data_IF_769748616069
#
_entry.id   IF_769748616069
#
_cell.length_a   1.000
_cell.length_b   1.000
_cell.length_c   1.000
_cell.angle_alpha   90.00
_cell.angle_beta   90.00
_cell.angle_gamma   90.00
#
_symmetry.space_group_name_H-M   'P 1'
#
loop_
_entity.id
_entity.type
_entity.pdbx_description
1 polymer ?
#
# COMPACT_ATOMS: atom_id res chain seq x y z
N UNK A 1 -28.70 -21.63 -49.89
CA UNK A 1 -28.77 -22.41 -48.73
C UNK A 1 -27.96 -21.35 -47.64
N UNK A 2 -28.75 -21.22 -46.11
CA UNK A 2 -27.99 -19.89 -45.53
C UNK A 2 -26.95 -20.57 -44.49
N UNK A 3 -25.76 -19.56 -44.59
CA UNK A 3 -24.90 -19.93 -44.27
C UNK A 3 -25.16 -19.83 -42.93
N UNK A 4 -24.72 -20.96 -41.45
CA UNK A 4 -24.71 -21.00 -40.48
C UNK A 4 -23.49 -20.23 -39.96
N UNK A 5 -23.24 -19.54 -39.46
CA UNK A 5 -22.17 -18.67 -38.80
C UNK A 5 -22.31 -19.02 -37.42
N UNK A 6 -21.11 -19.44 -36.60
CA UNK A 6 -20.66 -19.92 -34.83
C UNK A 6 -20.27 -19.18 -34.52
N UNK A 7 -20.72 -18.21 -33.89
CA UNK A 7 -19.80 -17.60 -32.50
C UNK A 7 -19.64 -18.12 -31.41
N UNK A 8 -18.06 -18.52 -31.56
CA UNK A 8 -17.75 -19.67 -30.34
C UNK A 8 -17.37 -18.63 -29.52
N UNK A 9 -18.30 -18.06 -28.54
CA UNK A 9 -18.12 -17.03 -27.31
C UNK A 9 -16.84 -17.66 -26.68
N UNK A 10 -15.68 -17.05 -26.08
CA UNK A 10 -14.57 -17.84 -25.42
C UNK A 10 -15.45 -18.07 -24.44
N UNK A 11 -14.86 -19.60 -24.21
CA UNK A 11 -15.68 -20.19 -22.82
C UNK A 11 -15.48 -19.75 -21.42
N UNK A 12 -17.25 -18.85 -21.15
CA UNK A 12 -17.58 -18.90 -20.05
C UNK A 12 -16.92 -19.88 -18.93
N UNK A 13 -15.50 -19.15 -18.59
CA UNK A 13 -15.16 -19.93 -17.30
C UNK A 13 -16.45 -20.06 -16.09
N UNK A 14 -16.96 -21.11 -15.61
CA UNK A 14 -18.37 -21.06 -14.47
C UNK A 14 -17.53 -20.64 -13.35
N UNK A 15 -17.32 -19.39 -13.24
CA UNK A 15 -16.28 -18.94 -12.05
C UNK A 15 -17.21 -19.33 -10.56
N UNK A 16 -16.87 -20.03 -9.72
CA UNK A 16 -17.08 -20.84 -8.45
C UNK A 16 -16.83 -19.77 -7.52
N UNK A 17 -17.61 -18.96 -6.35
CA UNK A 17 -17.31 -18.37 -5.37
C UNK A 17 -16.08 -19.20 -4.37
N UNK A 18 -15.50 -18.92 -4.27
CA UNK A 18 -13.96 -19.50 -3.78
C UNK A 18 -13.80 -18.75 -2.15
N UNK A 19 -13.58 -17.39 -2.52
CA UNK A 19 -13.06 -16.58 -1.45
C UNK A 19 -13.44 -15.52 -1.31
N UNK A 20 -13.57 -14.60 -0.09
CA UNK A 20 -14.11 -13.25 -0.06
C UNK A 20 -13.35 -12.09 0.40
N UNK A 21 -13.46 -11.37 0.36
CA UNK A 21 -12.36 -10.02 0.42
C UNK A 21 -13.32 -8.81 1.24
N UNK A 22 -12.76 -8.94 2.53
CA UNK A 22 -13.40 -7.71 3.01
C UNK A 22 -12.25 -6.54 3.40
N UNK A 23 -12.57 -5.40 2.54
CA UNK A 23 -12.09 -4.23 2.87
C UNK A 23 -12.52 -2.98 3.57
N UNK A 24 -11.83 -3.09 4.76
CA UNK A 24 -12.00 -2.08 5.74
C UNK A 24 -11.68 -0.39 5.18
N UNK A 25 -12.37 0.43 5.95
CA UNK A 25 -11.71 1.65 5.56
C UNK A 25 -12.32 2.94 6.54
N UNK A 26 -11.44 3.81 6.84
CA UNK A 26 -12.05 4.91 7.63
C UNK A 26 -13.22 5.45 6.83
N UNK A 27 -14.24 5.81 8.02
CA UNK A 27 -15.19 6.52 7.09
C UNK A 27 -14.92 8.16 6.20
N UNK A 28 -13.71 8.50 6.54
CA UNK A 28 -13.58 10.10 6.01
C UNK A 28 -13.06 9.74 4.51
N UNK A 29 -13.95 10.94 3.51
CA UNK A 29 -13.91 10.80 1.95
C UNK A 29 -12.59 11.07 1.73
N UNK A 30 -11.15 10.79 2.22
CA UNK A 30 -9.90 10.85 1.78
C UNK A 30 -8.76 10.03 2.62
N UNK A 31 -9.23 9.00 2.82
CA UNK A 31 -8.42 7.81 3.93
C UNK A 31 -8.06 7.24 2.50
N UNK A 32 -6.29 7.32 3.39
CA UNK A 32 -5.30 6.63 1.98
C UNK A 32 -4.93 4.87 2.80
N UNK A 33 -5.54 4.28 3.74
CA UNK A 33 -5.67 3.18 4.52
C UNK A 33 -6.78 2.74 4.55
N UNK A 34 -6.34 1.52 4.35
CA UNK A 34 -7.34 0.40 3.93
C UNK A 34 -6.63 -1.01 4.65
N UNK A 35 -7.42 -1.56 5.69
CA UNK A 35 -7.00 -2.99 6.02
C UNK A 35 -7.96 -4.35 5.40
N UNK A 36 -7.53 -5.28 5.04
CA UNK A 36 -8.34 -6.11 4.09
C UNK A 36 -7.93 -7.35 4.76
N UNK A 37 -9.06 -8.69 4.84
CA UNK A 37 -8.76 -9.75 5.18
C UNK A 37 -9.26 -10.11 4.27
N UNK A 38 -8.96 -11.93 3.71
CA UNK A 38 -9.26 -12.81 2.92
C UNK A 38 -10.15 -14.42 3.63
N UNK A 39 -11.14 -13.89 3.06
CA UNK A 39 -12.31 -15.64 4.18
C UNK A 39 -12.78 -16.55 3.16
N UNK A 40 -11.89 -17.63 3.58
CA UNK A 40 -13.04 -18.80 2.50
C UNK A 40 -14.55 -18.82 2.23
N UNK A 41 -14.90 -19.11 1.58
CA UNK A 41 -16.28 -19.36 0.88
C UNK A 41 -16.83 -20.56 1.20
N UNK A 42 -17.73 -21.03 1.81
CA UNK A 42 -18.35 -22.01 1.53
C UNK A 42 -19.80 -22.11 1.58
N UNK A 43 -20.18 -23.21 1.10
CA UNK A 43 -21.98 -23.28 0.45
C UNK A 43 -22.71 -23.96 1.62
N UNK A 44 -23.33 -23.48 1.89
CA UNK A 44 -24.16 -24.21 2.88
C UNK A 44 -25.80 -23.85 3.32
N UNK A 45 -26.79 -24.73 2.86
CA UNK A 45 -27.64 -24.98 2.45
C UNK A 45 -28.26 -24.33 1.12
N UNK A 46 -27.43 -24.19 0.35
CA UNK A 46 -26.72 -23.57 -1.25
C UNK A 46 -27.11 -22.03 -0.95
N UNK A 47 -26.60 -21.64 -0.01
CA UNK A 47 -25.92 -19.97 0.24
C UNK A 47 -24.64 -20.22 0.63
N UNK A 48 -23.85 -18.96 0.07
CA UNK A 48 -22.20 -18.85 0.38
C UNK A 48 -21.93 -18.04 2.01
N UNK A 49 -21.36 -18.83 2.81
CA UNK A 49 -21.15 -18.17 3.67
C UNK A 49 -19.41 -17.91 4.17
N UNK A 50 -19.26 -16.92 4.54
CA UNK A 50 -18.30 -16.13 4.73
C UNK A 50 -17.14 -16.45 5.65
N UNK A 51 -16.45 -17.45 5.80
CA UNK A 51 -15.75 -17.94 7.05
C UNK A 51 -14.60 -17.23 7.87
N UNK A 52 -14.17 -17.56 8.97
CA UNK A 52 -13.04 -16.68 9.40
C UNK A 52 -12.09 -16.04 8.60
N UNK A 53 -11.96 -14.83 8.54
CA UNK A 53 -10.67 -14.33 8.14
C UNK A 53 -9.49 -13.76 8.15
N UNK A 54 -8.53 -14.71 7.66
CA UNK A 54 -6.86 -13.85 7.50
C UNK A 54 -6.79 -12.46 7.65
N UNK A 55 -5.90 -11.87 7.95
CA UNK A 55 -5.19 -10.54 7.59
C UNK A 55 -5.00 -10.75 6.46
N UNK A 56 -5.08 -10.35 5.39
CA UNK A 56 -4.42 -9.97 3.84
C UNK A 56 -2.84 -9.72 3.94
N UNK A 57 -2.09 -10.81 3.50
CA UNK A 57 -0.22 -10.63 3.26
C UNK A 57 -0.41 -10.20 1.94
N UNK A 58 0.71 -9.02 2.35
CA UNK A 58 1.14 -9.16 1.23
C UNK A 58 1.41 -9.94 -0.29
N UNK A 59 1.83 -10.95 0.26
CA UNK A 59 2.09 -11.90 -1.11
C UNK A 59 0.49 -12.18 -1.57
N UNK A 60 -0.39 -12.67 -0.82
CA UNK A 60 -2.06 -13.06 -0.84
C UNK A 60 -2.62 -11.58 -2.13
N UNK A 61 -2.13 -10.30 -1.70
CA UNK A 61 -2.72 -9.17 -2.14
C UNK A 61 -2.15 -9.23 -3.84
N UNK A 62 -1.06 -9.61 -3.77
CA UNK A 62 -0.10 -9.29 -5.11
C UNK A 62 -0.45 -10.75 -5.90
N UNK A 63 -1.19 -11.58 -4.95
CA UNK A 63 -1.85 -13.30 -6.13
C UNK A 63 -2.86 -12.52 -6.66
N UNK A 64 -3.57 -12.25 -6.01
CA UNK A 64 -5.42 -12.25 -6.07
C UNK A 64 -5.11 -10.59 -6.83
N UNK A 65 -4.12 -9.49 -6.86
CA UNK A 65 -3.78 -8.55 -7.98
C UNK A 65 -3.98 -9.29 -9.16
N UNK A 66 -2.72 -9.76 -9.70
CA UNK A 66 -1.97 -10.73 -10.58
C UNK A 66 -3.42 -11.66 -10.93
N UNK A 67 -4.30 -12.14 -10.53
CA UNK A 67 -5.10 -13.36 -11.07
C UNK A 67 -6.12 -12.09 -11.44
N UNK A 68 -6.47 -11.14 -10.78
CA UNK A 68 -7.58 -10.12 -11.50
C UNK A 68 -7.37 -9.54 -12.52
N UNK A 69 -5.95 -8.61 -12.91
CA UNK A 69 -4.87 -8.32 -13.62
C UNK A 69 -5.06 -9.02 -14.83
N UNK A 70 -4.97 -10.45 -14.94
CA UNK A 70 -5.34 -11.31 -15.93
C UNK A 70 -6.95 -11.17 -16.55
N UNK A 71 -7.80 -10.77 -15.99
CA UNK A 71 -9.41 -10.58 -16.66
C UNK A 71 -9.58 -9.23 -17.26
N UNK A 72 -8.49 -8.17 -16.76
CA UNK A 72 -8.40 -6.73 -17.29
C UNK A 72 -8.05 -7.15 -18.78
N UNK A 73 -8.16 -6.82 -19.85
CA UNK A 73 -7.54 -6.60 -21.07
C UNK A 73 -5.98 -6.11 -20.71
N UNK A 74 -5.11 -6.70 -21.16
CA UNK A 74 -4.02 -6.42 -20.68
C UNK A 74 -3.63 -4.96 -21.56
N UNK A 75 -3.59 -3.69 -20.93
CA UNK A 75 -3.25 -2.57 -21.70
C UNK A 75 -1.84 -3.16 -21.96
N UNK A 76 -1.19 -4.05 -22.32
CA UNK A 76 0.05 -4.12 -23.15
C UNK A 76 -0.45 -4.04 -24.44
N UNK A 77 0.00 -2.29 -24.83
CA UNK A 77 0.66 -1.92 -26.36
C UNK A 77 1.95 -1.54 -26.70
N UNK A 78 2.30 -1.87 -27.46
CA UNK A 78 3.79 -1.91 -27.77
C UNK A 78 3.69 -0.08 -27.96
N UNK A 79 4.95 0.01 -26.94
CA UNK A 79 5.18 1.36 -26.96
C UNK A 79 5.71 2.05 -28.07
N UNK A 80 4.99 3.30 -28.29
CA UNK A 80 4.81 4.02 -29.43
C UNK A 80 6.14 4.53 -30.30
N UNK A 81 7.15 4.66 -29.41
CA UNK A 81 8.64 5.06 -29.97
C UNK A 81 8.66 6.26 -29.45
N UNK A 82 8.13 6.68 -28.96
CA UNK A 82 7.42 8.42 -27.90
C UNK A 82 7.74 8.51 -27.37
N UNK A 83 7.31 7.23 -26.26
CA UNK A 83 7.67 7.52 -24.80
C UNK A 83 8.70 6.95 -24.42
N UNK A 84 8.87 8.15 -23.35
CA UNK A 84 10.28 8.34 -22.60
C UNK A 84 10.45 7.61 -21.34
N UNK A 85 8.91 7.75 -20.87
CA UNK A 85 8.69 7.31 -18.99
C UNK A 85 7.71 6.87 -18.94
N UNK A 86 7.09 5.58 -18.07
CA UNK A 86 5.68 5.41 -18.23
C UNK A 86 6.19 4.65 -16.59
N UNK A 87 5.83 5.50 -15.94
CA UNK A 87 5.20 5.11 -14.50
C UNK A 87 4.06 4.77 -14.05
N UNK A 88 3.17 4.60 -13.49
CA UNK A 88 1.88 4.33 -12.29
C UNK A 88 0.65 5.57 -12.49
N UNK A 89 1.58 6.69 -12.07
CA UNK A 89 1.17 8.08 -11.79
C UNK A 89 1.31 9.08 -12.40
N UNK A 90 3.14 8.50 -13.54
CA UNK A 90 3.73 9.90 -14.27
C UNK A 90 3.92 9.26 -15.99
N UNK A 91 3.41 9.73 -16.86
CA UNK A 91 3.95 9.36 -18.03
C UNK A 91 4.48 10.68 -18.68
N UNK A 92 5.39 10.40 -19.66
CA UNK A 92 6.43 11.62 -19.96
C UNK A 92 6.63 10.96 -21.88
N UNK A 93 6.70 11.75 -22.77
CA UNK A 93 6.73 11.60 -24.01
C UNK A 93 7.63 12.34 -25.08
N UNK A 94 7.95 11.92 -26.20
CA UNK A 94 8.58 13.24 -26.59
C UNK A 94 7.41 13.05 -28.09
N UNK A 95 7.91 14.52 -28.59
CA UNK A 95 7.44 15.12 -29.98
C UNK A 95 8.31 15.12 -30.25
N UNK A 96 8.82 14.75 -31.76
CA UNK A 96 9.65 15.38 -32.62
C UNK A 96 9.28 17.15 -33.27
N UNK A 97 9.98 18.01 -33.27
CA UNK A 97 10.25 19.15 -34.39
C UNK A 97 9.24 18.76 -35.58
N UNK A 98 8.55 19.58 -35.89
CA UNK A 98 7.26 19.60 -36.79
C UNK A 98 6.80 20.51 -36.90
N UNK A 99 5.74 21.13 -38.07
CA UNK A 99 5.28 21.90 -38.11
C UNK A 99 3.81 21.77 -38.33
N UNK A 100 3.05 22.59 -37.17
CA UNK A 100 1.65 22.32 -36.25
C UNK A 100 0.77 23.54 -36.18
N UNK A 101 0.05 23.63 -36.14
CA UNK A 101 -1.52 24.74 -36.29
C UNK A 101 -1.19 25.07 -34.61
N UNK A 102 -0.79 26.54 -34.39
CA UNK A 102 -0.73 27.12 -33.37
C UNK A 102 -2.23 28.04 -32.92
N UNK A 103 -2.80 28.44 -32.12
CA UNK A 103 -3.43 30.00 -32.13
C UNK A 103 -3.53 30.70 -30.96
N UNK A 104 -3.58 31.93 -30.96
CA UNK A 104 -3.20 32.60 -29.92
C UNK A 104 -4.73 33.39 -29.61
N UNK A 105 -5.16 34.29 -28.53
CA UNK A 105 -6.28 35.09 -28.27
C UNK A 105 -5.64 36.05 -27.24
N UNK A 106 -4.75 37.09 -27.67
CA UNK A 106 -4.32 38.09 -26.40
C UNK A 106 -4.17 39.77 -27.77
N UNK A 107 -4.44 40.29 -26.77
CA UNK A 107 -4.44 41.60 -27.02
C UNK A 107 -3.49 42.43 -28.40
N UNK A 108 -2.42 41.78 -28.38
CA UNK A 108 -1.33 42.21 -28.91
C UNK A 108 -1.42 41.48 -30.33
N UNK A 109 -1.95 40.11 -30.57
CA UNK A 109 -2.07 39.25 -31.67
C UNK A 109 -3.38 39.22 -31.79
N UNK A 110 -4.50 39.54 -31.23
CA UNK A 110 -5.57 39.07 -31.47
C UNK A 110 -6.13 37.69 -31.12
N UNK A 111 -6.99 37.09 -31.90
CA UNK A 111 -7.29 36.08 -32.27
C UNK A 111 -7.28 35.15 -33.72
N UNK A 112 -6.17 34.43 -33.84
CA UNK A 112 -6.02 34.27 -35.03
C UNK A 112 -4.60 33.25 -35.06
N UNK A 113 -4.36 32.22 -35.63
CA UNK A 113 -3.35 30.64 -35.83
C UNK A 113 -3.30 30.63 -36.97
N UNK A 114 -1.76 29.95 -37.24
CA UNK A 114 -1.11 29.54 -38.05
C UNK A 114 -0.21 28.13 -38.24
N UNK A 115 -0.07 27.32 -39.40
CA UNK A 115 0.13 26.40 -39.05
C UNK A 115 2.19 26.99 -39.22
N UNK A 116 2.96 26.49 -38.15
CA UNK A 116 4.24 27.25 -37.79
C UNK A 116 4.92 26.05 -37.32
N UNK A 117 6.66 25.85 -37.69
CA UNK A 117 7.90 24.91 -37.11
C UNK A 117 7.45 25.23 -35.89
N UNK A 118 7.47 23.82 -35.32
CA UNK A 118 7.46 24.04 -33.83
C UNK A 118 8.92 23.37 -33.27
N UNK A 119 9.73 23.41 -32.03
CA UNK A 119 11.11 22.46 -31.67
C UNK A 119 10.79 21.34 -30.61
N UNK A 120 11.60 20.38 -30.81
CA UNK A 120 11.08 19.46 -30.48
C UNK A 120 11.13 19.45 -28.76
N UNK A 121 9.57 18.46 -28.49
CA UNK A 121 9.10 18.50 -27.16
C UNK A 121 9.33 17.40 -26.44
N UNK A 122 9.28 17.89 -24.84
CA UNK A 122 8.96 16.75 -23.74
C UNK A 122 7.67 17.01 -23.49
N UNK A 123 6.67 16.08 -23.48
CA UNK A 123 5.36 16.04 -22.40
C UNK A 123 5.80 15.18 -20.96
N UNK A 124 4.68 16.16 -20.11
CA UNK A 124 4.69 15.05 -19.03
C UNK A 124 3.32 15.03 -18.15
N UNK A 125 2.23 13.84 -17.68
CA UNK A 125 1.42 14.27 -16.92
C UNK A 125 0.98 13.16 -16.04
N UNK A 126 0.86 14.01 -14.83
CA UNK A 126 0.28 12.94 -13.78
C UNK A 126 -1.06 13.59 -12.67
N UNK A 127 -1.65 12.97 -12.01
CA UNK A 127 -2.62 12.98 -11.61
C UNK A 127 -2.52 14.69 -10.77
N UNK A 128 -0.77 15.03 -10.60
CA UNK A 128 -1.10 16.63 -9.65
C UNK A 128 -0.69 17.31 -10.65
N UNK A 129 -0.61 17.03 -12.31
CA UNK A 129 -0.53 18.47 -13.20
C UNK A 129 -0.17 17.65 -14.69
N UNK A 130 0.28 18.95 -15.56
CA UNK A 130 0.89 18.72 -16.62
C UNK A 130 1.53 19.64 -17.20
N UNK A 131 2.70 19.07 -17.96
CA UNK A 131 4.08 19.68 -18.02
C UNK A 131 4.22 19.46 -19.42
N UNK A 132 5.00 20.88 -20.15
CA UNK A 132 5.85 20.70 -21.40
C UNK A 132 7.43 21.35 -21.28
N UNK A 133 8.33 20.86 -22.21
CA UNK A 133 9.29 21.45 -22.10
C UNK A 133 9.93 21.20 -23.99
N UNK A 134 10.94 22.49 -23.71
CA UNK A 134 11.25 21.74 -25.39
C UNK A 134 13.38 21.44 -25.35
N UNK A 135 13.42 20.66 -26.54
CA UNK A 135 14.82 20.15 -26.88
C UNK A 135 15.37 21.38 -27.84
N UNK A 136 16.97 21.05 -27.71
CA UNK A 136 17.76 21.89 -29.05
C UNK A 136 17.32 21.00 -30.07
N UNK A 137 17.61 19.80 -29.23
CA UNK A 137 18.42 18.74 -30.73
C UNK A 137 16.92 17.38 -30.90
N UNK A 138 16.93 17.29 -32.55
CA UNK A 138 15.68 16.79 -32.68
C UNK A 138 16.09 15.63 -32.74
N UNK A 139 16.27 14.74 -31.62
CA UNK A 139 16.42 13.60 -31.15
C UNK A 139 15.86 13.22 -29.83
N UNK A 140 15.68 11.81 -30.09
CA UNK A 140 14.62 11.47 -28.88
C UNK A 140 15.28 11.55 -27.39
N UNK A 141 15.04 12.22 -27.01
CA UNK A 141 15.43 12.99 -25.32
C UNK A 141 15.92 11.60 -24.58
N UNK A 142 17.17 11.49 -23.99
CA UNK A 142 18.11 10.76 -22.77
C UNK A 142 17.79 11.49 -21.50
N UNK A 143 17.85 10.86 -20.27
CA UNK A 143 17.87 11.69 -18.64
C UNK A 143 18.85 12.42 -18.77
N UNK A 144 19.72 12.34 -19.39
CA UNK A 144 20.68 13.48 -19.60
C UNK A 144 20.69 14.63 -20.29
N UNK A 145 19.23 14.64 -21.21
CA UNK A 145 19.50 15.42 -22.24
C UNK A 145 19.32 17.10 -20.77
N UNK A 146 19.77 18.23 -21.47
CA UNK A 146 19.27 19.15 -21.34
C UNK A 146 17.96 20.01 -22.13
N UNK A 147 17.34 20.49 -20.93
CA UNK A 147 15.80 21.18 -21.33
C UNK A 147 15.90 22.65 -21.35
N UNK A 148 15.06 23.00 -22.28
CA UNK A 148 14.51 24.55 -22.49
C UNK A 148 13.70 24.31 -21.92
N UNK A 149 13.03 25.83 -21.67
CA UNK A 149 11.40 26.57 -21.76
C UNK A 149 10.66 26.12 -22.85
N UNK A 150 9.85 25.46 -22.92
CA UNK A 150 8.82 25.69 -23.87
C UNK A 150 8.35 26.87 -24.21
N UNK A 151 8.62 27.57 -25.52
CA UNK A 151 8.40 28.65 -25.60
C UNK A 151 6.54 29.17 -26.37
N UNK A 152 6.20 28.67 -25.63
CA UNK A 152 4.52 28.99 -25.76
C UNK A 152 3.93 30.15 -24.53
N UNK A 153 3.06 30.24 -24.37
CA UNK A 153 1.95 31.20 -23.73
C UNK A 153 1.26 30.21 -22.70
N UNK A 154 0.73 30.48 -21.65
CA UNK A 154 0.39 29.63 -20.61
C UNK A 154 0.62 28.52 -20.48
N UNK A 155 2.26 28.44 -20.11
CA UNK A 155 3.58 27.60 -18.96
C UNK A 155 4.03 28.41 -18.78
N UNK A 156 4.51 27.89 -17.57
CA UNK A 156 5.32 28.63 -16.23
C UNK A 156 6.69 28.32 -16.76
N UNK A 157 7.82 28.75 -15.97
CA UNK A 157 9.29 28.82 -16.49
C UNK A 157 9.58 27.35 -15.74
N UNK A 158 8.99 26.87 -15.02
CA UNK A 158 9.22 24.99 -15.09
C UNK A 158 8.34 24.17 -16.22
N UNK A 159 7.86 24.33 -16.52
CA UNK A 159 7.02 24.01 -17.75
C UNK A 159 5.39 23.53 -17.27
N UNK A 160 4.97 24.05 -16.49
CA UNK A 160 4.17 23.48 -15.67
C UNK A 160 2.65 24.18 -16.93
N UNK A 161 1.89 23.59 -17.31
CA UNK A 161 0.87 23.77 -18.17
C UNK A 161 -0.38 24.51 -17.66
N UNK A 162 -1.02 25.71 -17.88
CA UNK A 162 -1.91 26.32 -16.98
C UNK A 162 -3.30 25.98 -18.20
N UNK A 163 -4.07 25.15 -17.47
CA UNK A 163 -5.01 24.15 -18.29
C UNK A 163 -6.16 25.57 -18.43
N UNK A 164 -6.33 26.33 -17.68
CA UNK A 164 -7.48 27.62 -18.27
C UNK A 164 -8.52 26.88 -18.50
N UNK A 165 -9.80 27.45 -19.57
CA UNK A 165 -10.54 26.77 -19.88
C UNK A 165 -10.75 25.31 -21.09
N UNK A 166 -9.40 24.80 -20.88
CA UNK A 166 -9.40 23.24 -22.00
C UNK A 166 -9.85 22.38 -21.05
N UNK A 167 -10.53 21.46 -22.66
CA UNK A 167 -11.12 20.30 -22.53
C UNK A 167 -10.09 19.45 -21.87
N UNK A 168 -9.44 18.86 -21.25
CA UNK A 168 -8.88 17.99 -20.83
C UNK A 168 -8.55 16.63 -20.92
N UNK A 169 -8.37 15.65 -21.79
CA UNK A 169 -8.57 14.03 -21.86
C UNK A 169 -9.09 13.81 -20.36
N UNK A 170 -10.33 12.72 -19.98
CA UNK A 170 -10.48 12.09 -19.34
C UNK A 170 -10.37 10.32 -19.34
N UNK A 171 -9.65 9.87 -18.45
CA UNK A 171 -9.40 8.52 -18.55
C UNK A 171 -8.01 8.22 -18.25
N UNK A 172 -7.38 6.95 -18.28
CA UNK A 172 -6.18 6.76 -18.24
C UNK A 172 -5.11 7.20 -19.16
N UNK A 173 -3.77 7.90 -17.77
CA UNK A 173 -3.24 8.76 -18.54
C UNK A 173 -2.43 8.08 -19.50
N UNK A 174 -2.09 6.75 -19.18
CA UNK A 174 -1.38 5.95 -19.93
C UNK A 174 -1.61 5.68 -21.65
N UNK A 175 -2.38 5.69 -22.16
CA UNK A 175 -2.93 4.87 -23.54
C UNK A 175 -3.09 6.02 -24.58
N UNK A 176 -3.22 7.53 -24.18
CA UNK A 176 -3.37 8.84 -25.16
C UNK A 176 -2.54 9.93 -24.83
N UNK A 177 -1.40 9.84 -25.14
CA UNK A 177 -0.23 10.85 -25.59
C UNK A 177 -0.77 11.63 -26.52
N UNK A 178 -1.57 11.25 -27.10
CA UNK A 178 -1.78 12.33 -28.50
C UNK A 178 -2.83 12.94 -28.87
N UNK A 179 -3.97 12.13 -27.61
CA UNK A 179 -4.78 13.12 -27.06
C UNK A 179 -4.81 14.23 -26.66
N UNK A 180 -3.58 14.49 -25.13
CA UNK A 180 -3.14 15.26 -24.59
C UNK A 180 -2.25 16.28 -25.21
N UNK A 181 -1.24 15.83 -26.73
CA UNK A 181 -0.75 16.67 -27.44
C UNK A 181 -1.37 17.54 -28.02
N UNK A 182 -2.85 16.98 -28.60
CA UNK A 182 -3.31 17.44 -29.61
C UNK A 182 -4.20 18.58 -28.54
N UNK A 183 -4.48 18.71 -27.29
CA UNK A 183 -5.56 19.15 -26.69
C UNK A 183 -4.43 20.73 -26.28
N UNK A 184 -3.24 20.37 -26.14
CA UNK A 184 -2.31 21.33 -25.76
C UNK A 184 -1.99 22.62 -26.79
N UNK A 185 -2.08 22.05 -28.24
CA UNK A 185 -2.01 22.77 -29.77
C UNK A 185 -3.63 23.14 -29.72
N UNK A 186 -4.60 22.55 -29.35
CA UNK A 186 -6.29 22.87 -29.82
C UNK A 186 -6.38 24.06 -28.72
N UNK A 187 -5.68 24.54 -27.68
CA UNK A 187 -5.90 25.34 -26.71
C UNK A 187 -5.63 26.62 -27.56
N UNK A 188 -6.59 27.90 -27.05
CA UNK A 188 -5.44 29.29 -27.12
C UNK A 188 -4.69 29.69 -26.29
N UNK A 189 -3.32 30.03 -26.90
CA UNK A 189 -2.15 30.72 -26.34
C UNK A 189 -2.52 32.39 -25.99
N UNK A 190 -2.73 32.86 -24.69
CA UNK A 190 -3.79 34.07 -24.47
C UNK A 190 -2.47 35.04 -23.51
N UNK A 191 -1.58 34.08 -23.23
CA UNK A 191 -0.67 35.15 -21.97
C UNK A 191 0.63 34.39 -21.94
N UNK A 192 1.86 35.19 -21.12
CA UNK A 192 2.48 34.62 -20.82
C UNK A 192 2.65 34.65 -19.99
N UNK A 193 3.08 33.02 -18.88
CA UNK A 193 3.03 32.60 -17.71
C UNK A 193 4.40 32.87 -17.13
N UNK A 194 5.49 32.50 -18.37
CA UNK A 194 7.01 32.77 -17.66
C UNK A 194 7.45 34.31 -17.56
N UNK A 195 8.78 34.30 -16.97
CA UNK A 195 9.05 35.47 -16.88
C UNK A 195 10.01 36.09 -18.15
N UNK A 196 10.47 34.51 -18.75
CA UNK A 196 11.03 35.36 -19.56
C UNK A 196 10.73 33.57 -20.70
N UNK A 197 9.70 34.01 -21.81
CA UNK A 197 9.83 32.52 -22.28
C UNK A 197 10.11 32.42 -23.73
N UNK A 198 11.08 32.94 -24.27
CA UNK A 198 12.23 33.35 -25.63
C UNK A 198 13.26 34.25 -25.03
N UNK A 199 14.25 34.03 -26.33
CA UNK A 199 15.08 34.15 -25.92
C UNK A 199 15.09 35.46 -27.48
N UNK A 200 14.23 36.66 -26.99
CA UNK A 200 14.09 37.32 -28.62
C UNK A 200 14.03 39.15 -27.92
N UNK A 201 14.72 39.86 -29.13
CA UNK A 201 14.92 41.18 -28.43
C UNK A 201 13.65 42.42 -28.33
N UNK A 202 12.41 41.70 -28.47
CA UNK A 202 10.97 42.31 -28.53
C UNK A 202 10.00 41.14 -27.59
N UNK A 203 11.11 40.82 -27.02
CA UNK A 203 10.04 39.71 -25.96
C UNK A 203 9.12 38.25 -26.86
N UNK A 204 8.47 37.84 -26.57
CA UNK A 204 7.57 36.91 -26.92
C UNK A 204 6.34 37.12 -27.80
N UNK A 205 5.39 38.18 -27.34
CA UNK A 205 4.70 38.71 -28.52
C UNK A 205 5.48 38.82 -29.79
N UNK A 206 6.16 39.93 -30.07
CA UNK A 206 7.04 39.90 -31.28
C UNK A 206 7.47 38.89 -32.01
N UNK A 207 7.97 37.85 -30.97
CA UNK A 207 8.41 36.11 -31.54
C UNK A 207 7.33 35.81 -32.33
N UNK A 208 6.24 35.69 -31.59
CA UNK A 208 4.94 34.84 -32.28
C UNK A 208 4.35 35.20 -33.38
N UNK A 209 4.53 36.44 -33.18
CA UNK A 209 4.07 37.70 -34.40
C UNK A 209 4.64 37.17 -35.53
N UNK A 210 6.47 37.42 -35.47
CA UNK A 210 6.95 37.14 -36.57
C UNK A 210 6.86 35.58 -37.53
N UNK A 211 6.96 34.48 -36.02
CA UNK A 211 6.58 32.98 -36.62
C UNK A 211 4.98 33.06 -37.28
N UNK A 212 4.03 33.57 -37.00
CA UNK A 212 2.66 33.86 -37.60
C UNK A 212 3.22 34.18 -39.10
N UNK A 213 3.49 35.50 -39.05
CA UNK A 213 3.42 36.55 -40.32
C UNK A 213 4.68 35.83 -41.38
N UNK A 214 5.47 34.75 -41.23
CA UNK A 214 6.66 35.10 -41.88
C UNK A 214 6.95 33.78 -41.47
N UNK A 215 6.27 32.07 -41.39
CA UNK A 215 7.15 31.21 -40.70
C UNK A 215 8.36 30.81 -41.31
N UNK A 216 9.04 30.85 -40.31
CA UNK A 216 10.44 30.19 -41.18
C UNK A 216 10.50 28.49 -41.32
N UNK A 217 10.88 27.62 -42.62
CA UNK A 217 11.47 26.64 -43.01
C UNK A 217 11.60 25.74 -41.64
N UNK A 218 12.27 25.87 -40.27
CA UNK A 218 12.90 25.23 -39.52
C UNK A 218 12.34 26.13 -38.04
N UNK A 219 11.71 25.41 -36.87
CA UNK A 219 11.97 26.63 -35.70
C UNK A 219 13.19 27.43 -35.52
N UNK A 220 13.07 28.51 -34.66
CA UNK A 220 15.03 29.15 -34.60
C UNK A 220 15.10 28.76 -32.83
N UNK A 221 15.61 27.71 -33.16
CA UNK A 221 16.32 27.09 -31.75
C UNK A 221 16.78 27.74 -30.99
N UNK A 222 17.94 28.68 -31.20
CA UNK A 222 18.60 29.83 -30.67
C UNK A 222 17.55 30.63 -29.40
N UNK A 223 16.35 30.70 -30.33
CA UNK A 223 15.29 31.36 -29.09
C UNK A 223 14.94 30.84 -27.56
N UNK A 224 15.26 29.67 -27.72
CA UNK A 224 14.80 28.72 -26.73
C UNK A 224 16.02 29.28 -25.25
N UNK A 225 14.95 29.35 -24.47
CA UNK A 225 15.93 29.82 -23.40
C UNK A 225 15.90 28.07 -22.42
N UNK A 226 17.81 27.90 -21.54
CA UNK A 226 17.74 27.04 -20.93
C UNK A 226 17.10 27.13 -19.47
N UNK A 227 16.52 25.68 -19.28
CA UNK A 227 16.46 25.87 -17.58
C UNK A 227 17.39 25.57 -16.51
N UNK A 228 18.40 25.14 -17.27
CA UNK A 228 19.39 24.25 -16.15
C UNK A 228 19.26 23.44 -15.76
N UNK A 229 18.18 22.39 -16.10
CA UNK A 229 17.71 21.31 -15.60
C UNK A 229 17.89 20.10 -16.68
N UNK A 230 18.08 18.60 -16.36
CA UNK A 230 18.30 17.64 -17.73
C UNK A 230 16.79 17.49 -17.19
N UNK A 231 16.20 15.97 -18.33
CA UNK A 231 15.07 15.40 -18.60
C UNK A 231 14.85 14.39 -17.15
N UNK A 232 16.17 13.74 -16.16
CA UNK A 232 16.16 13.38 -15.27
C UNK A 232 15.53 14.06 -13.96
N UNK A 233 16.13 15.44 -13.88
CA UNK A 233 16.19 15.99 -12.88
C UNK A 233 14.99 16.64 -12.74
N UNK A 234 13.78 17.08 -13.95
CA UNK A 234 12.80 17.24 -14.40
C UNK A 234 11.23 16.14 -13.94
N UNK A 235 11.87 15.31 -14.08
CA UNK A 235 11.00 13.49 -13.64
C UNK A 235 10.69 13.46 -12.17
N UNK A 236 12.56 13.83 -11.87
CA UNK A 236 12.30 13.56 -10.26
C UNK A 236 11.35 14.88 -9.15
N UNK A 237 11.86 16.17 -10.24
CA UNK A 237 10.70 17.04 -9.33
C UNK A 237 9.51 17.18 -9.53
N UNK A 238 8.97 16.59 -10.41
CA UNK A 238 7.74 16.72 -10.79
C UNK A 238 6.97 14.67 -9.88
N UNK A 239 7.53 13.82 -10.22
CA UNK A 239 7.23 12.80 -9.96
C UNK A 239 7.00 11.89 -8.54
N UNK A 240 7.70 13.30 -7.78
CA UNK A 240 8.06 12.70 -6.16
C UNK A 240 8.71 11.78 -6.19
N UNK A 241 9.29 11.36 -4.95
CA UNK A 241 10.26 10.00 -4.35
C UNK A 241 10.00 8.95 -5.36
N UNK A 242 11.56 8.87 -6.20
CA UNK A 242 10.93 7.60 -6.91
C UNK A 242 11.44 6.14 -6.23
N UNK A 243 10.55 6.22 -4.98
CA UNK A 243 10.32 4.64 -4.18
C UNK A 243 9.41 4.02 -5.37
N UNK A 244 9.66 2.57 -5.81
CA UNK A 244 9.36 1.89 -6.43
C UNK A 244 8.02 1.79 -6.08
N UNK A 245 6.71 1.80 -6.64
CA UNK A 245 4.88 1.57 -6.00
C UNK A 245 5.30 0.40 -5.28
N UNK A 246 5.63 -0.82 -5.65
CA UNK A 246 5.65 -1.49 -4.97
C UNK A 246 6.35 -1.64 -3.22
N UNK A 247 7.45 -0.98 -3.28
CA UNK A 247 8.55 -0.56 -2.08
C UNK A 247 7.21 0.55 -1.60
N UNK A 248 6.75 1.10 -2.34
CA UNK A 248 5.34 2.33 -1.52
C UNK A 248 4.69 1.13 -1.10
N UNK A 249 4.05 0.05 -1.34
CA UNK A 249 3.01 -0.25 -0.61
C UNK A 249 3.68 -1.30 0.13
N UNK A 250 4.76 -1.71 -0.11
CA UNK A 250 5.68 -1.81 1.27
C UNK A 250 5.56 -1.57 2.60
N UNK A 251 5.88 0.02 1.94
CA UNK A 251 6.39 0.74 3.80
C UNK A 251 5.24 1.23 3.89
N UNK A 252 3.53 0.87 2.94
CA UNK A 252 2.84 1.39 3.80
C UNK A 252 1.98 0.38 4.68
N UNK A 253 2.18 -1.08 4.20
CA UNK A 253 1.93 -2.33 4.94
C UNK A 253 2.61 -2.65 6.48
N UNK A 254 3.88 -1.83 6.00
CA UNK A 254 5.06 -1.57 7.51
C UNK A 254 5.56 -0.53 7.72
N UNK A 255 5.18 0.79 8.08
CA UNK A 255 5.97 1.95 8.45
C UNK A 255 6.41 2.00 9.38
N UNK A 256 7.99 2.51 8.84
CA UNK A 256 8.65 3.14 9.60
C UNK A 256 9.45 4.38 10.08
N UNK A 257 9.12 4.33 11.72
CA UNK A 257 9.34 5.59 12.08
C UNK A 257 10.80 6.20 12.99
N UNK A 258 11.20 7.12 12.83
CA UNK A 258 12.56 7.14 13.82
C UNK A 258 11.86 7.82 15.24
N UNK A 259 12.22 6.82 16.28
CA UNK A 259 12.26 7.57 17.79
C UNK A 259 12.26 8.84 17.32
N UNK A 260 11.74 9.79 18.14
CA UNK A 260 11.65 10.95 18.56
C UNK A 260 12.17 11.05 20.00
N UNK A 261 13.40 12.28 19.85
CA UNK A 261 14.07 12.23 21.59
C UNK A 261 13.28 13.48 22.30
N UNK A 262 13.03 14.26 21.62
CA UNK A 262 12.47 15.19 22.40
C UNK A 262 10.88 15.07 23.05
N UNK A 263 10.18 14.20 22.14
CA UNK A 263 8.81 14.33 22.13
C UNK A 263 8.28 12.84 22.35
N UNK A 264 7.07 12.51 22.91
CA UNK A 264 6.34 11.31 22.73
C UNK A 264 6.56 10.76 21.35
N UNK A 265 6.43 9.24 21.42
CA UNK A 265 5.87 8.56 20.00
C UNK A 265 4.88 8.86 19.28
N UNK A 266 4.83 9.37 18.34
CA UNK A 266 3.52 9.81 17.63
C UNK A 266 2.17 8.91 17.53
N UNK A 267 0.72 8.68 17.81
CA UNK A 267 -0.01 7.74 17.99
C UNK A 267 0.18 7.16 16.37
N UNK A 268 -0.49 5.89 16.18
CA UNK A 268 -0.57 4.98 15.24
C UNK A 268 -2.32 4.36 15.63
N UNK A 269 -2.56 4.45 14.22
CA UNK A 269 -4.33 3.83 14.19
C UNK A 269 -3.51 2.21 14.37
N UNK A 270 -4.85 1.36 14.31
CA UNK A 270 -4.85 0.18 14.16
C UNK A 270 -3.85 -0.40 13.07
N UNK A 271 -2.54 -1.63 13.71
CA UNK A 271 -2.02 -1.73 12.66
C UNK A 271 -0.47 -2.16 13.19
N UNK A 272 0.66 -1.83 12.15
CA UNK A 272 2.27 -2.56 12.90
C UNK A 272 2.87 -1.85 11.87
N UNK A 273 3.80 -1.09 12.98
CA UNK A 273 5.05 -0.46 12.69
C UNK A 273 6.36 -0.56 12.99
N UNK A 274 7.52 -0.54 12.30
CA UNK A 274 8.78 -0.21 13.14
C UNK A 274 9.11 0.76 13.42
N UNK A 275 9.42 1.12 14.58
CA UNK A 275 10.61 1.78 15.38
C UNK A 275 12.04 2.00 15.62
N UNK A 276 12.76 2.41 14.62
CA UNK A 276 14.23 2.78 15.35
C UNK A 276 14.82 3.83 16.21
N UNK A 277 14.90 2.98 17.06
CA UNK A 277 15.84 3.78 18.45
C UNK A 277 17.32 3.69 18.95
N UNK A 278 17.59 4.86 19.21
CA UNK A 278 19.38 4.64 19.82
C UNK A 278 19.46 3.59 20.47
N UNK A 279 18.53 3.53 21.38
CA UNK A 279 18.99 1.73 21.65
C UNK A 279 18.45 0.41 20.77
N UNK A 280 18.13 0.75 19.46
CA UNK A 280 17.68 -0.80 18.82
C UNK A 280 16.50 -0.80 17.88
N UNK A 281 16.03 -1.45 17.30
CA UNK A 281 14.99 -1.87 16.70
C UNK A 281 13.86 -2.33 17.04
N UNK A 282 12.85 -1.46 17.15
CA UNK A 282 11.52 -2.39 17.82
C UNK A 282 10.41 -2.23 16.85
N UNK A 283 9.69 -3.30 17.34
CA UNK A 283 8.00 -3.59 17.05
C UNK A 283 7.14 -2.86 17.44
N UNK A 284 6.08 -1.74 16.63
CA UNK A 284 4.87 -1.35 17.81
C UNK A 284 3.98 -2.10 16.71
N UNK A 285 3.20 -2.44 17.85
CA UNK A 285 1.41 -3.00 17.29
C UNK A 285 0.23 -2.29 18.33
N UNK A 286 -0.66 -1.64 16.90
CA UNK A 286 -1.65 -1.11 17.85
C UNK A 286 -3.15 -2.37 17.48
N UNK A 287 -3.92 -2.79 17.90
CA UNK A 287 -5.18 -3.36 18.03
C UNK A 287 -6.24 -3.12 18.41
N UNK A 288 -7.62 -3.04 18.18
CA UNK A 288 -8.46 -2.67 19.79
C UNK A 288 -8.20 -3.54 20.70
N UNK A 289 -7.22 -4.55 20.72
CA UNK A 289 -7.03 -5.42 22.26
C UNK A 289 -5.67 -4.77 22.29
N UNK A 290 -5.38 -4.95 21.85
CA UNK A 290 -3.50 -4.58 21.49
C UNK A 290 -2.87 -3.26 22.01
N UNK A 291 -1.86 -2.75 22.74
CA UNK A 291 -0.86 -1.75 22.71
C UNK A 291 0.60 -2.39 22.86
N UNK A 292 1.56 -3.06 22.22
CA UNK A 292 2.54 -3.46 22.22
C UNK A 292 4.10 -2.51 21.65
N UNK A 293 4.82 -2.14 22.31
CA UNK A 293 6.39 -2.09 21.78
C UNK A 293 7.01 -3.22 22.10
N UNK A 294 7.77 -4.14 21.39
CA UNK A 294 8.85 -4.88 21.41
C UNK A 294 9.82 -4.44 20.65
N UNK A 295 11.39 -4.67 21.53
CA UNK A 295 12.66 -4.62 20.84
C UNK A 295 12.92 -6.07 19.86
N UNK A 296 12.85 -5.87 18.38
CA UNK A 296 12.79 -7.18 17.63
C UNK A 296 14.66 -6.99 17.24
N UNK A 297 15.20 -6.05 17.44
CA UNK A 297 16.61 -5.99 17.13
C UNK A 297 17.65 -5.22 17.69
N UNK A 298 18.97 -5.78 17.84
CA UNK A 298 20.12 -4.77 18.09
C UNK A 298 20.03 -3.31 17.49
N UNK A 299 20.94 -2.74 17.45
CA UNK A 299 21.95 -1.66 17.37
C UNK A 299 23.25 -1.57 17.72
N UNK A 300 24.24 -1.85 16.86
CA UNK A 300 25.70 -1.69 17.37
C UNK A 300 25.92 -0.36 18.41
N UNK A 301 26.06 -0.08 19.87
CA UNK A 301 26.25 0.71 20.85
C UNK A 301 27.04 1.93 20.04
N UNK A 302 28.00 1.17 19.77
CA UNK A 302 29.01 2.19 19.08
C UNK A 302 28.60 3.17 17.56
N UNK A 303 27.72 2.58 17.58
CA UNK A 303 26.80 4.03 16.42
C UNK A 303 26.03 5.04 17.24
N UNK A 304 26.30 6.34 16.98
CA UNK A 304 25.42 7.64 17.73
C UNK A 304 24.22 7.76 16.87
N UNK A 305 23.11 7.31 16.86
CA UNK A 305 22.05 7.67 16.82
C UNK A 305 21.44 8.69 17.10
N UNK A 306 20.64 10.00 16.55
CA UNK A 306 20.11 11.16 17.51
C UNK A 306 18.42 10.83 17.41
N UNK A 307 18.64 9.57 17.82
CA UNK A 307 16.97 9.01 18.27
C UNK A 307 17.24 9.82 19.92
N UNK A 308 15.37 8.95 20.05
CA UNK A 308 15.43 8.90 21.76
C UNK A 308 15.25 7.28 21.71
N UNK A 309 15.07 7.10 23.45
CA UNK A 309 15.36 5.18 23.53
C UNK A 309 14.25 4.63 24.10
N UNK A 310 13.93 3.57 23.68
CA UNK A 310 12.63 3.69 24.57
C UNK A 310 12.74 1.87 25.42
N UNK A 311 11.79 1.92 26.59
CA UNK A 311 11.71 0.31 26.70
C UNK A 311 10.11 -0.38 26.18
N UNK A 312 10.44 -1.42 26.42
CA UNK A 312 9.77 -2.34 25.87
C UNK A 312 8.25 -2.01 26.77
N UNK A 313 7.11 -2.50 26.15
CA UNK A 313 5.52 -2.58 27.19
C UNK A 313 4.46 -3.41 26.38
N UNK A 314 3.65 -4.39 26.72
CA UNK A 314 2.31 -4.78 26.73
C UNK A 314 1.80 -4.16 27.52
N UNK A 315 -0.04 -3.82 26.83
CA UNK A 315 -1.06 -3.23 27.43
C UNK A 315 -2.41 -4.15 26.55
N UNK A 316 -2.61 -4.73 26.96
CA UNK A 316 -4.08 -5.05 26.88
C UNK A 316 -5.72 -4.37 27.33
N UNK A 317 -6.37 -4.33 26.11
CA UNK A 317 -7.61 -3.53 26.59
C UNK A 317 -8.15 -3.87 27.71
N UNK A 318 -8.30 -5.37 27.83
CA UNK A 318 -9.20 -6.01 28.85
C UNK A 318 -7.97 -6.04 29.92
N UNK A 319 -6.70 -5.36 30.28
CA UNK A 319 -5.97 -5.73 31.33
C UNK A 319 -4.93 -6.95 31.48
N UNK A 320 -5.45 -8.22 31.75
CA UNK A 320 -5.70 -9.09 32.14
C UNK A 320 -6.16 -10.40 31.50
N UNK A 321 -5.57 -11.39 31.60
CA UNK A 321 -6.50 -12.60 31.13
C UNK A 321 -7.37 -13.41 32.49
N UNK A 322 -8.48 -13.20 32.18
CA UNK A 322 -9.10 -14.09 33.52
C UNK A 322 -8.70 -15.52 33.69
N UNK A 323 -8.51 -15.27 34.93
CA UNK A 323 -8.21 -16.85 35.28
C UNK A 323 -9.55 -17.83 35.35
N UNK A 324 -10.54 -17.82 35.11
CA UNK A 324 -11.90 -18.45 35.16
C UNK A 324 -11.68 -19.09 33.55
N UNK A 325 -11.79 -18.61 32.62
CA UNK A 325 -11.66 -18.44 31.35
C UNK A 325 -10.16 -19.73 31.20
N UNK A 326 -9.01 -19.61 32.18
CA UNK A 326 -8.14 -20.33 32.06
C UNK A 326 -8.26 -21.53 32.79
N UNK A 327 -9.05 -21.57 33.74
CA UNK A 327 -9.82 -22.98 34.30
C UNK A 327 -10.67 -23.53 33.55
N UNK A 328 -11.54 -23.27 32.92
CA UNK A 328 -12.39 -23.83 31.79
C UNK A 328 -12.24 -24.37 30.89
N UNK A 329 -10.68 -23.77 30.32
CA UNK A 329 -9.62 -24.69 29.55
C UNK A 329 -8.86 -25.78 30.15
N UNK A 330 -8.44 -25.66 31.00
CA UNK A 330 -8.24 -26.55 31.86
C UNK A 330 -8.58 -27.96 32.06
N UNK A 331 -9.95 -27.20 32.54
CA UNK A 331 -11.27 -28.43 33.06
C UNK A 331 -11.32 -29.17 31.37
N UNK A 332 -11.73 -28.07 30.20
CA UNK A 332 -11.67 -29.07 29.04
C UNK A 332 -10.86 -29.84 28.73
N UNK A 333 -9.65 -29.75 28.20
CA UNK A 333 -7.84 -30.12 28.49
C UNK A 333 -8.05 -31.81 29.33
N UNK A 334 -8.21 -31.81 30.40
CA UNK A 334 -8.60 -32.86 31.36
C UNK A 334 -9.34 -33.86 31.28
N UNK A 335 -11.09 -33.52 30.35
CA UNK A 335 -11.41 -34.20 29.20
C UNK A 335 -11.30 -34.66 28.58
N UNK A 336 -10.32 -34.21 27.61
CA UNK A 336 -9.74 -34.80 26.42
C UNK A 336 -8.65 -35.23 26.33
N UNK A 337 -7.46 -35.35 27.78
CA UNK A 337 -6.34 -36.22 27.71
C UNK A 337 -6.72 -37.73 28.19
N UNK A 338 -6.15 -38.36 27.55
CA UNK A 338 -4.39 -38.22 26.83
C UNK A 338 -4.39 -37.24 25.56
N UNK A 339 -5.35 -37.18 24.96
CA UNK A 339 -5.48 -36.37 23.36
C UNK A 339 -5.58 -35.17 24.03
N UNK A 340 -4.64 -34.51 22.80
CA UNK A 340 -4.84 -32.75 22.57
C UNK A 340 -6.05 -32.13 22.63
N UNK A 341 -6.44 -30.87 23.00
CA UNK A 341 -7.33 -30.15 22.58
C UNK A 341 -7.28 -28.63 22.32
N UNK A 342 -8.01 -27.76 21.55
CA UNK A 342 -7.79 -26.26 21.45
C UNK A 342 -8.62 -25.40 21.75
N UNK A 343 -8.77 -24.40 22.29
CA UNK A 343 -9.83 -23.49 22.45
C UNK A 343 -9.04 -21.83 22.02
N UNK A 344 -10.11 -20.88 21.80
CA UNK A 344 -9.87 -19.80 21.75
C UNK A 344 -10.61 -18.60 22.85
N UNK A 345 -9.49 -17.89 23.48
CA UNK A 345 -10.58 -16.85 24.28
C UNK A 345 -10.41 -15.70 23.23
N UNK A 346 -11.74 -15.15 22.66
CA UNK A 346 -12.28 -13.74 22.06
C UNK A 346 -12.82 -12.82 22.66
N UNK A 347 -12.42 -11.82 22.18
CA UNK A 347 -12.51 -10.37 22.41
C UNK A 347 -13.94 -9.50 21.61
N UNK A 348 -14.95 -9.14 22.12
CA UNK A 348 -16.01 -8.63 21.93
C UNK A 348 -15.53 -6.94 21.60
N UNK A 349 -14.87 -6.48 20.70
CA UNK A 349 -14.39 -4.91 20.82
C UNK A 349 -15.83 -3.64 20.73
N UNK A 350 -17.15 -4.33 21.34
CA UNK A 350 -18.21 -3.21 21.14
C UNK A 350 -18.42 -3.23 22.97
N UNK A 351 -18.15 -4.35 24.03
CA UNK A 351 -18.41 -4.40 25.29
C UNK A 351 -17.40 -5.02 25.89
N UNK A 352 -15.98 -5.11 25.15
CA UNK A 352 -14.92 -5.37 26.17
C UNK A 352 -14.37 -7.03 26.91
N UNK A 353 -15.49 -7.17 26.19
CA UNK A 353 -16.15 -9.09 27.28
C UNK A 353 -14.89 -10.07 26.65
N UNK A 354 -14.43 -10.80 27.39
CA UNK A 354 -13.91 -12.32 26.61
C UNK A 354 -14.68 -13.64 27.05
N UNK A 355 -14.79 -14.31 26.06
CA UNK A 355 -15.22 -15.62 26.06
C UNK A 355 -14.28 -16.79 25.83
N UNK A 356 -14.26 -17.81 26.25
CA UNK A 356 -13.69 -19.18 26.01
C UNK A 356 -14.68 -19.66 24.84
N UNK A 357 -13.78 -19.89 23.76
CA UNK A 357 -14.73 -20.94 23.15
C UNK A 357 -13.88 -21.97 22.46
N UNK A 358 -14.33 -23.49 22.57
CA UNK A 358 -13.83 -24.47 22.11
C UNK A 358 -13.69 -24.35 20.78
N UNK A 359 -12.29 -25.02 20.09
CA UNK A 359 -12.51 -24.94 19.17
C UNK A 359 -13.14 -26.67 18.16
N UNK A 360 -13.42 -26.79 16.97
CA UNK A 360 -13.57 -28.43 16.64
C UNK A 360 -12.69 -28.85 16.13
N UNK A 361 -12.33 -30.55 16.83
CA UNK A 361 -10.94 -30.94 16.72
C UNK A 361 -11.40 -32.01 15.13
N UNK A 362 -10.88 -31.73 14.08
CA UNK A 362 -10.81 -32.62 13.29
C UNK A 362 -9.77 -33.78 13.26
N UNK A 363 -8.84 -33.56 14.05
CA UNK A 363 -7.86 -34.76 13.65
C UNK A 363 -6.63 -34.35 15.39
N UNK A 364 -6.81 -35.49 16.08
CA UNK A 364 -5.88 -35.21 17.61
C UNK A 364 -5.27 -36.46 17.99
N UNK A 365 -4.30 -36.52 17.95
CA UNK A 365 -3.47 -37.36 18.34
C UNK A 365 -3.02 -37.16 20.09
N UNK A 366 -1.28 -37.86 20.34
CA UNK A 366 -0.93 -37.35 21.63
C UNK A 366 0.49 -35.87 20.93
N UNK A 367 0.38 -36.11 20.10
CA UNK A 367 1.63 -35.21 19.19
C UNK A 367 1.18 -34.23 18.18
N UNK A 368 -0.26 -34.21 17.53
CA UNK A 368 -0.26 -33.66 16.53
C UNK A 368 -2.21 -32.98 17.20
N UNK A 369 -2.42 -31.65 16.71
CA UNK A 369 -3.91 -31.58 16.65
C UNK A 369 -3.75 -30.22 14.98
N UNK A 370 -5.47 -30.79 14.97
CA UNK A 370 -5.66 -30.31 13.67
C UNK A 370 -7.17 -29.86 14.31
N UNK A 371 -7.87 -28.13 14.14
CA UNK A 371 -8.71 -27.73 14.62
C UNK A 371 -9.07 -26.94 13.48
N UNK A 372 -10.65 -26.50 13.89
CA UNK A 372 -11.22 -25.19 12.77
C UNK A 372 -11.52 -24.28 13.90
N UNK A 373 -11.28 -23.50 13.38
CA UNK A 373 -11.25 -22.14 14.65
C UNK A 373 -12.63 -21.86 15.04
N UNK A 374 -13.25 -20.95 16.15
CA UNK A 374 -14.41 -20.99 16.61
C UNK A 374 -15.31 -20.13 15.44
N UNK A 375 -16.64 -19.82 15.81
CA UNK A 375 -17.46 -18.84 14.78
C UNK A 375 -17.46 -17.55 15.59
N UNK A 376 -17.28 -16.90 15.08
CA UNK A 376 -17.08 -15.33 15.82
C UNK A 376 -18.29 -14.23 14.98
N UNK A 377 -18.93 -13.20 15.61
CA UNK A 377 -19.68 -12.17 15.43
C UNK A 377 -18.76 -11.22 14.49
N UNK A 378 -19.41 -10.62 13.99
CA UNK A 378 -18.40 -9.42 13.43
C UNK A 378 -17.73 -8.55 14.11
N UNK A 379 -18.25 -8.50 15.82
CA UNK A 379 -17.54 -7.78 16.36
C UNK A 379 -16.20 -8.54 17.11
N UNK A 380 -16.37 -9.75 17.02
CA UNK A 380 -15.35 -10.62 17.60
C UNK A 380 -14.22 -11.41 17.25
N UNK A 381 -12.82 -10.98 17.93
CA UNK A 381 -11.86 -11.56 17.74
C UNK A 381 -11.26 -12.64 18.75
N UNK A 382 -10.00 -13.37 17.87
CA UNK A 382 -9.51 -14.55 18.93
C UNK A 382 -8.44 -13.46 19.35
N UNK A 383 -8.57 -13.02 20.65
CA UNK A 383 -6.84 -12.44 21.78
C UNK A 383 -6.06 -13.26 21.88
N UNK A 384 -6.27 -15.00 22.69
CA UNK A 384 -5.72 -15.46 22.74
C UNK A 384 -5.94 -17.07 22.46
N UNK A 385 -4.80 -17.90 21.98
CA UNK A 385 -5.16 -19.21 21.80
C UNK A 385 -4.52 -20.39 22.24
N UNK A 386 -5.00 -21.25 22.53
CA UNK A 386 -4.97 -22.09 23.87
C UNK A 386 -5.14 -23.62 23.10
N UNK A 387 -3.67 -24.46 23.42
CA UNK A 387 -3.79 -25.75 23.08
C UNK A 387 -3.16 -26.58 24.55
N UNK A 388 -3.07 -27.52 24.51
CA UNK A 388 -3.45 -29.04 25.38
C UNK A 388 -2.20 -29.90 24.98
N UNK A 389 -0.97 -30.01 25.38
CA UNK A 389 -0.26 -31.29 25.20
C UNK A 389 -0.58 -32.80 26.01
N UNK A 390 -1.83 -32.66 26.62
CA UNK A 390 -2.49 -34.17 27.42
C UNK A 390 -1.54 -33.64 28.68
N UNK A 391 -0.92 -34.80 29.00
CA UNK A 391 0.04 -35.73 29.94
C UNK A 391 1.37 -34.69 30.11
N UNK A 392 1.75 -34.61 28.79
CA UNK A 392 3.42 -34.42 27.98
C UNK A 392 2.93 -32.72 28.89
N UNK A 393 4.38 -32.37 29.00
CA UNK A 393 5.31 -31.38 29.36
C UNK A 393 4.59 -30.12 28.08
N UNK A 394 4.30 -28.75 28.83
CA UNK A 394 4.24 -27.76 28.24
C UNK A 394 5.37 -27.17 27.26
N UNK A 395 5.19 -27.02 25.78
CA UNK A 395 6.64 -26.30 25.06
C UNK A 395 5.59 -26.18 23.92
N UNK A 396 6.26 -24.91 23.02
CA UNK A 396 6.23 -24.97 21.71
C UNK A 396 6.94 -25.86 21.26
N UNK A 397 6.10 -26.37 19.91
CA UNK A 397 7.01 -27.16 18.63
C UNK A 397 6.94 -26.16 17.56
N UNK A 398 7.86 -26.28 16.33
CA UNK A 398 8.24 -26.04 15.45
C UNK A 398 6.94 -26.02 14.51
N UNK A 399 5.95 -26.89 14.84
CA UNK A 399 4.36 -26.45 14.05
C UNK A 399 3.67 -25.70 14.66
N UNK A 400 3.86 -25.39 16.50
CA UNK A 400 3.29 -24.24 16.60
C UNK A 400 3.55 -22.92 16.22
N UNK A 401 4.81 -22.66 15.68
CA UNK A 401 5.87 -21.55 15.59
C UNK A 401 5.62 -21.23 13.42
N UNK A 402 4.83 -22.08 13.39
CA UNK A 402 3.86 -22.20 11.63
C UNK A 402 2.83 -21.80 11.58
N UNK A 403 2.09 -22.06 12.82
CA UNK A 403 0.76 -21.97 12.99
C UNK A 403 0.88 -20.33 13.74
N UNK A 404 1.24 -20.27 14.46
CA UNK A 404 1.38 -18.62 15.43
C UNK A 404 1.96 -17.71 14.50
N UNK A 405 1.75 -17.65 12.74
CA UNK A 405 2.02 -16.65 12.41
C UNK A 405 0.69 -15.55 12.13
N UNK A 406 0.76 -15.02 12.89
CA UNK A 406 -0.36 -14.33 13.17
C UNK A 406 -0.26 -13.21 14.36
N UNK A 407 -0.89 -12.10 14.73
CA UNK A 407 -0.96 -11.38 16.12
C UNK A 407 -1.79 -11.51 16.66
N UNK A 408 -1.90 -12.58 17.88
CA UNK A 408 -2.06 -13.24 18.97
C UNK A 408 -1.04 -13.61 20.02
N UNK A 409 -2.18 -13.74 21.41
CA UNK A 409 -1.30 -14.63 22.38
C UNK A 409 -1.49 -16.17 22.34
N UNK A 410 -0.97 -16.80 22.30
CA UNK A 410 -0.58 -18.08 22.58
C UNK A 410 -0.41 -18.29 23.91
N UNK A 411 -1.17 -19.72 24.46
CA UNK A 411 -0.57 -20.53 25.70
C UNK A 411 -1.04 -21.96 25.44
N UNK A 412 0.19 -22.49 25.93
CA UNK A 412 0.00 -24.05 26.16
C UNK A 412 -0.16 -24.93 27.13
N UNK A 413 -0.82 -25.44 27.39
CA UNK A 413 -0.99 -26.61 28.68
C UNK A 413 -0.29 -27.92 28.66
N UNK A 414 0.45 -28.06 29.92
CA UNK A 414 0.90 -29.61 29.85
C UNK A 414 0.58 -30.27 31.04
N UNK A 415 0.65 -31.68 30.92
CA UNK A 415 0.82 -32.51 32.49
C UNK A 415 -1.00 -32.21 32.99
N UNK A 416 -1.84 -31.80 31.92
CA UNK A 416 -3.30 -31.69 32.34
C UNK A 416 -4.17 -31.81 33.81
N UNK A 417 -4.03 -33.10 33.87
CA UNK A 417 -4.57 -34.62 34.57
C UNK A 417 -3.44 -34.14 36.42
N UNK A 418 -2.03 -33.49 36.05
CA UNK A 418 -1.80 -33.35 37.08
C UNK A 418 -2.11 -32.10 38.22
N UNK A 419 -1.91 -32.36 39.26
CA UNK A 419 -2.36 -31.58 40.55
C UNK A 419 -1.91 -29.95 40.34
N UNK A 420 -0.57 -29.71 39.61
CA UNK A 420 -0.58 -28.39 39.10
C UNK A 420 -0.49 -28.22 37.19
N UNK A 421 -0.90 -28.01 36.55
CA UNK A 421 -0.79 -28.55 35.37
C UNK A 421 0.01 -27.02 34.81
N UNK A 422 0.81 -27.16 33.50
CA UNK A 422 2.06 -26.57 33.07
C UNK A 422 1.57 -25.76 32.23
N UNK A 423 1.90 -24.68 32.49
CA UNK A 423 1.53 -23.21 31.09
C UNK A 423 2.75 -22.53 30.59
N UNK A 424 2.39 -22.43 29.30
CA UNK A 424 3.53 -21.54 29.18
C UNK A 424 3.03 -20.49 27.82
N UNK A 425 3.34 -19.39 27.56
CA UNK A 425 2.56 -18.14 27.06
C UNK A 425 3.47 -17.40 25.93
N UNK A 426 3.23 -17.07 25.02
CA UNK A 426 4.17 -16.27 24.38
C UNK A 426 2.82 -15.33 23.50
N UNK A 427 3.77 -13.92 23.64
CA UNK A 427 3.04 -13.19 22.15
C UNK A 427 3.78 -13.52 21.00
N UNK A 428 3.12 -13.53 20.11
CA UNK A 428 3.61 -14.05 18.48
C UNK A 428 2.90 -12.56 17.92
N UNK A 429 3.70 -12.20 17.16
CA UNK A 429 3.62 -10.71 16.08
C UNK A 429 4.46 -11.22 14.83
N UNK A 430 3.39 -12.09 13.69
CA UNK A 430 4.45 -12.38 12.29
C UNK A 430 5.49 -13.08 12.49
N UNK A 431 5.54 -14.30 13.05
CA UNK A 431 6.65 -14.81 13.82
C UNK A 431 7.82 -14.30 14.55
N UNK A 432 7.69 -13.36 15.49
CA UNK A 432 8.20 -13.10 16.16
C UNK A 432 7.84 -13.29 17.52
N UNK A 433 8.41 -13.89 18.52
CA UNK A 433 7.66 -14.70 19.56
C UNK A 433 8.39 -13.91 20.95
N UNK A 434 7.91 -13.73 21.53
CA UNK A 434 7.90 -12.81 22.77
C UNK A 434 7.27 -13.61 24.24
N UNK A 435 8.31 -14.31 24.49
CA UNK A 435 7.74 -15.47 26.06
C UNK A 435 7.64 -13.95 27.29
N UNK A 436 6.17 -14.37 27.40
CA UNK A 436 5.55 -14.10 28.91
C UNK A 436 5.70 -14.61 30.52
N UNK A 437 6.28 -15.67 30.20
CA UNK A 437 6.54 -16.26 31.58
C UNK A 437 7.36 -15.29 32.93
N UNK A 438 7.99 -14.28 32.20
CA UNK A 438 8.60 -13.27 33.45
C UNK A 438 7.64 -12.12 33.69
N UNK A 439 6.29 -12.12 32.51
CA UNK A 439 5.44 -11.21 32.36
C UNK A 439 3.91 -12.23 33.03
N UNK A 440 3.92 -12.87 34.26
CA UNK A 440 2.69 -13.65 33.98
C UNK A 440 1.73 -12.90 34.85
N UNK A 441 2.03 -12.19 35.56
CA UNK A 441 1.53 -11.40 36.59
C UNK A 441 0.68 -10.29 36.42
N UNK A 442 1.27 -9.68 35.20
CA UNK A 442 1.07 -8.87 34.44
C UNK A 442 -0.01 -9.16 32.85
N UNK A 443 -0.05 -10.04 32.75
CA UNK A 443 -0.83 -10.71 31.81
C UNK A 443 -1.88 -11.77 31.99
N UNK A 444 -1.43 -12.01 32.83
CA UNK A 444 -2.08 -13.28 33.27
C UNK A 444 -3.32 -13.03 34.66
N UNK A 445 -4.48 -12.30 34.89
CA UNK A 445 -4.70 -12.48 36.31
C UNK A 445 -5.06 -13.95 37.59
N UNK A 446 -3.69 -13.72 37.58
CA UNK A 446 -3.57 -15.30 38.67
C UNK A 446 -2.90 -14.69 39.81
N UNK A 447 -3.67 -13.71 40.87
CA UNK A 447 -3.01 -14.47 41.79
C UNK A 447 -3.18 -15.98 42.35
N UNK A 448 -2.06 -16.94 41.97
CA UNK A 448 -1.80 -17.85 42.12
C UNK A 448 -3.39 -18.94 41.84
N UNK A 449 -2.47 -19.90 40.94
CA UNK A 449 -3.35 -21.24 40.76
C UNK A 449 -3.26 -21.95 41.74
N UNK A 450 -2.81 -21.19 42.86
CA UNK A 450 -2.92 -22.49 44.54
C UNK A 450 -4.33 -22.52 44.46
N UNK A 451 -4.90 -23.49 44.94
CA UNK A 451 -5.64 -24.37 45.57
C UNK A 451 -7.56 -23.57 45.84
N UNK A 452 -8.06 -24.13 45.38
CA UNK A 452 -9.35 -24.78 46.51
C UNK A 452 -9.49 -26.14 46.56
N UNK A 453 -9.70 -27.04 47.69
CA UNK A 453 -9.54 -28.05 48.13
C UNK A 453 -10.51 -28.75 47.27
#
# INVERSE_FOLDING_TARGET
MPARFRIEAPRAASLVLAEAVLVYREAQHNATHAYASIHRVEISDGRPVILAGKPMSPRAARRLARELARQAPASESFLDGRTLYAGDILRVWWVPAGVRHIAFRCAELGERGEAVPHPALVFAVSAKGWWVWACKDNVRPTPETPLCRAPYFNVSDLGAICQGSTVVPTGDAGSRIDAWTDAFFGSFFSHPNGTKVVKHKHGAHAFWKGMLDAPPARFPVRALMPIEKTLADMIAHIGGSMTDPRDAALHAALPIVAAPRHSELPPMATGLRLVVAANGVFTQVRLPWLDCLQRCGGIDTGLPLPYGTFAPWLRLSFGVIPADLLRQFVAQARRAAPLETAAAIIHCERTGALRLAACETVEADRDHLVYLPPILAATEQVVVDLHSHGDAPAFFSALDDADDRAIKLCGVFGRVRSRHPEALFRLAINGLFIDLCDQWDSVVGLAKLEGEA
#
